data_IF_665691982169
#
_entry.id   IF_665691982169
#
_cell.length_a   1.000
_cell.length_b   1.000
_cell.length_c   1.000
_cell.angle_alpha   90.00
_cell.angle_beta   90.00
_cell.angle_gamma   90.00
#
_symmetry.space_group_name_H-M   'P 1'
#
loop_
_entity.id
_entity.type
_entity.pdbx_description
1 polymer ?
#
# COMPACT_ATOMS: atom_id res chain seq x y z
N UNK A 1 4.70 -6.33 0.96
CA UNK A 1 2.69 -6.31 0.52
C UNK A 1 2.43 -5.60 2.32
N UNK A 2 0.81 -5.38 1.89
CA UNK A 2 0.37 -5.00 3.09
C UNK A 2 0.17 -5.82 4.39
N UNK A 3 -0.31 -6.72 4.35
CA UNK A 3 -0.67 -7.67 5.52
C UNK A 3 0.87 -8.26 6.26
N UNK A 4 1.54 -8.49 5.08
CA UNK A 4 3.02 -9.03 5.53
C UNK A 4 3.73 -8.26 6.20
N UNK A 5 3.99 -6.81 6.12
CA UNK A 5 4.44 -5.57 6.50
C UNK A 5 3.59 -5.53 7.91
N UNK A 6 2.72 -5.59 8.00
CA UNK A 6 1.58 -5.70 9.63
C UNK A 6 2.61 -6.81 10.19
N UNK A 7 2.50 -7.60 9.80
CA UNK A 7 2.91 -9.15 10.76
C UNK A 7 4.10 -9.05 11.02
N UNK A 8 5.32 -8.65 10.17
CA UNK A 8 6.45 -8.76 10.20
C UNK A 8 6.62 -7.75 11.54
N UNK A 9 5.87 -6.40 11.66
CA UNK A 9 6.12 -5.40 12.39
C UNK A 9 5.32 -5.96 13.88
N UNK A 10 4.55 -7.09 13.73
CA UNK A 10 3.64 -7.71 14.89
C UNK A 10 2.64 -6.40 15.15
N UNK A 11 1.90 -5.85 14.34
CA UNK A 11 1.24 -4.72 14.21
C UNK A 11 -0.58 -5.45 14.46
N UNK A 12 -1.09 -4.98 14.70
CA UNK A 12 -2.95 -5.69 15.56
C UNK A 12 -3.59 -4.76 15.09
N UNK A 13 -4.78 -5.23 15.28
CA UNK A 13 -6.45 -4.36 15.58
C UNK A 13 -5.91 -3.45 16.53
N UNK A 14 -5.28 -3.53 17.60
CA UNK A 14 -4.89 -3.11 18.90
C UNK A 14 -4.04 -1.78 18.85
N UNK A 15 -3.46 -1.46 17.51
CA UNK A 15 -2.63 -0.56 17.05
C UNK A 15 -3.32 0.50 16.35
N UNK A 16 -4.91 0.58 16.34
CA UNK A 16 -5.80 1.35 15.62
C UNK A 16 -5.79 2.89 15.91
N UNK A 17 -5.35 3.40 15.42
CA UNK A 17 -4.99 4.74 15.63
C UNK A 17 -4.04 5.10 16.98
N UNK A 18 -3.28 4.01 16.82
CA UNK A 18 -1.60 4.39 17.40
C UNK A 18 -1.04 6.00 17.05
N UNK A 19 -0.38 6.65 17.66
CA UNK A 19 0.45 7.55 16.81
C UNK A 19 1.66 7.50 16.44
N UNK A 20 2.43 7.75 15.91
CA UNK A 20 4.30 7.46 15.25
C UNK A 20 4.55 8.35 16.45
N UNK A 21 5.17 7.19 17.53
CA UNK A 21 6.04 8.05 18.63
C UNK A 21 7.38 7.11 18.60
N UNK A 22 8.39 7.93 18.69
CA UNK A 22 9.99 7.56 19.19
C UNK A 22 9.86 6.65 20.53
N UNK A 23 10.81 5.68 20.01
CA UNK A 23 10.75 4.58 20.88
C UNK A 23 9.65 3.32 20.92
N UNK A 24 8.78 3.87 19.67
CA UNK A 24 7.87 2.59 19.87
C UNK A 24 7.23 1.98 18.19
N UNK A 25 6.57 3.16 17.74
CA UNK A 25 6.10 3.11 16.25
C UNK A 25 6.73 4.20 15.85
N UNK A 26 7.68 4.13 15.20
CA UNK A 26 8.67 5.30 14.58
C UNK A 26 8.08 5.21 13.04
N UNK A 27 8.55 6.05 12.35
CA UNK A 27 8.56 6.42 10.44
C UNK A 27 9.72 7.27 10.49
N UNK A 28 10.83 6.79 10.24
CA UNK A 28 12.07 7.55 9.42
C UNK A 28 12.08 7.56 8.30
N UNK A 29 12.09 8.62 7.80
CA UNK A 29 11.91 9.31 6.42
C UNK A 29 13.61 9.56 6.12
N UNK A 30 13.79 8.86 4.48
CA UNK A 30 15.26 9.02 4.54
C UNK A 30 15.76 9.77 4.05
N UNK A 31 17.13 9.91 4.84
CA UNK A 31 18.32 11.37 4.55
C UNK A 31 17.60 12.06 3.30
N UNK A 32 17.63 11.38 1.78
CA UNK A 32 17.57 12.31 0.60
C UNK A 32 15.86 11.16 -0.03
N UNK A 33 15.55 11.98 -0.31
CA UNK A 33 13.93 11.70 -0.72
C UNK A 33 14.70 10.88 -2.67
N UNK A 34 14.19 9.96 -2.84
CA UNK A 34 13.79 9.18 -3.99
C UNK A 34 13.94 10.23 -5.16
N UNK A 35 13.91 10.39 -6.57
CA UNK A 35 14.20 11.36 -7.24
C UNK A 35 12.27 11.10 -8.03
N UNK A 36 12.08 12.38 -8.18
CA UNK A 36 10.28 12.27 -8.51
C UNK A 36 10.21 11.49 -10.21
N UNK A 37 11.78 11.02 -10.63
CA UNK A 37 11.44 10.83 -12.18
C UNK A 37 11.57 8.96 -11.90
N UNK A 38 11.79 8.48 -10.52
CA UNK A 38 12.03 6.91 -10.42
C UNK A 38 10.18 6.57 -9.45
N UNK A 39 9.62 7.65 -8.92
CA UNK A 39 8.59 7.28 -8.40
C UNK A 39 7.51 7.30 -10.00
N UNK A 40 6.73 6.22 -9.88
CA UNK A 40 5.40 5.46 -10.47
C UNK A 40 4.36 5.63 -9.65
N UNK A 41 3.07 5.22 -10.43
CA UNK A 41 2.05 5.59 -9.80
C UNK A 41 0.99 4.66 -10.69
N UNK A 42 -0.41 4.64 -10.28
CA UNK A 42 -0.95 3.93 -11.10
C UNK A 42 -2.40 3.29 -10.14
N UNK A 43 -3.22 2.47 -10.60
CA UNK A 43 -4.24 2.22 -9.90
C UNK A 43 -3.96 1.46 -8.46
N UNK A 44 -4.88 1.14 -7.40
CA UNK A 44 -4.89 0.81 -6.32
C UNK A 44 -5.03 -0.79 -6.53
N UNK A 45 -4.53 -1.48 -5.61
CA UNK A 45 -4.41 -2.61 -5.15
C UNK A 45 -5.79 -3.31 -5.16
N UNK A 46 -6.27 -4.10 -5.48
CA UNK A 46 -7.21 -5.08 -4.92
C UNK A 46 -8.37 -4.37 -4.90
N UNK A 47 -8.72 -2.88 -4.95
CA UNK A 47 -9.51 -1.93 -5.39
C UNK A 47 -10.84 -1.84 -6.13
N UNK A 48 -11.83 -2.64 -6.18
CA UNK A 48 -12.93 -2.34 -7.30
C UNK A 48 -13.82 -1.27 -7.38
N UNK A 49 -14.32 -1.00 -8.99
CA UNK A 49 -14.70 0.20 -9.34
C UNK A 49 -13.84 1.38 -9.88
N UNK A 50 -14.26 2.14 -9.96
CA UNK A 50 -13.65 3.51 -10.46
C UNK A 50 -12.55 3.96 -9.68
N UNK A 51 -12.58 3.61 -8.41
CA UNK A 51 -11.13 3.96 -7.17
C UNK A 51 -10.28 2.81 -7.57
N UNK A 52 -10.58 1.49 -8.32
CA UNK A 52 -9.30 0.87 -8.56
C UNK A 52 -9.07 1.15 -10.27
N UNK A 53 -9.51 2.62 -10.97
CA UNK A 53 -8.86 2.22 -12.11
C UNK A 53 -7.96 3.50 -12.23
N UNK A 54 -7.50 3.83 -12.95
CA UNK A 54 -6.74 5.15 -13.88
C UNK A 54 -6.79 6.63 -13.72
N UNK A 55 -7.82 6.35 -13.54
CA UNK A 55 -8.85 7.59 -13.13
C UNK A 55 -8.29 8.32 -11.55
N UNK A 56 -8.08 7.18 -10.90
CA UNK A 56 -7.84 7.25 -9.60
C UNK A 56 -6.18 6.45 -8.91
N UNK A 57 -5.46 7.32 -9.83
CA UNK A 57 -3.74 6.37 -9.63
C UNK A 57 -3.30 6.49 -8.46
N UNK A 58 -3.96 6.36 -7.55
CA UNK A 58 -3.17 6.90 -5.62
C UNK A 58 -2.25 5.83 -5.32
N UNK A 59 -1.76 4.55 -5.91
CA UNK A 59 -0.98 3.73 -5.61
C UNK A 59 0.72 4.73 -6.21
N UNK A 60 1.48 4.51 -5.53
CA UNK A 60 2.75 4.61 -5.05
C UNK A 60 3.95 4.17 -5.16
N UNK A 61 5.14 4.20 -6.17
CA UNK A 61 6.07 3.18 -5.82
C UNK A 61 7.21 3.07 -6.57
N UNK A 62 8.36 2.98 -6.30
CA UNK A 62 10.19 2.96 -6.87
C UNK A 62 10.20 2.42 -7.75
N UNK A 63 10.13 2.92 -9.16
CA UNK A 63 10.75 2.10 -9.93
C UNK A 63 11.70 0.86 -9.94
N UNK A 64 11.95 -0.64 -10.52
CA UNK A 64 12.60 -1.63 -10.20
C UNK A 64 12.83 -1.89 -8.43
N UNK A 65 12.24 -1.50 -7.69
CA UNK A 65 12.49 -1.50 -6.43
C UNK A 65 12.08 -2.93 -6.34
N UNK A 66 12.65 -4.28 -5.78
CA UNK A 66 12.45 -5.71 -5.71
C UNK A 66 11.26 -5.69 -4.19
N UNK A 67 11.36 -4.88 -3.64
CA UNK A 67 10.49 -5.00 -2.20
C UNK A 67 8.82 -4.73 -2.65
N UNK A 68 8.87 -3.85 -3.38
CA UNK A 68 7.49 -3.50 -3.94
C UNK A 68 6.40 -4.58 -4.15
N UNK A 69 5.28 -4.52 -3.76
CA UNK A 69 4.30 -5.90 -3.83
C UNK A 69 3.80 -5.76 -5.27
N UNK A 70 3.50 -6.95 -5.88
CA UNK A 70 3.06 -6.80 -7.44
C UNK A 70 1.28 -6.26 -7.46
N UNK A 71 1.43 -6.03 -8.88
CA UNK A 71 0.05 -5.16 -8.33
C UNK A 71 -1.54 -6.77 -8.96
N UNK A 72 -2.50 -6.39 -8.20
CA UNK A 72 -3.67 -7.47 -8.33
C UNK A 72 -4.76 -6.35 -8.67
N UNK A 73 -5.51 -6.70 -9.68
CA UNK A 73 -6.86 -5.88 -9.87
C UNK A 73 -7.38 -6.41 -9.01
N UNK A 74 -8.66 -5.80 -8.67
CA UNK A 74 -9.75 -6.30 -7.73
C UNK A 74 -10.54 -8.03 -8.22
N UNK A 75 -10.81 -8.69 -8.03
CA UNK A 75 -11.39 -9.68 -8.55
C UNK A 75 -12.81 -9.45 -8.58
N UNK A 76 -13.65 -9.66 -9.62
CA UNK A 76 -15.26 -9.35 -9.83
C UNK A 76 -15.77 -9.97 -8.69
N UNK A 77 -16.68 -9.70 -7.49
CA UNK A 77 -17.72 -10.43 -6.50
C UNK A 77 -18.29 -10.92 -7.33
N UNK A 78 -18.70 -12.45 -7.42
CA UNK A 78 -19.26 -13.44 -7.81
C UNK A 78 -20.73 -13.03 -7.06
N UNK A 79 -22.03 -12.78 -7.72
CA UNK A 79 -23.16 -12.30 -6.59
C UNK A 79 -23.58 -13.88 -6.74
N UNK A 80 -23.70 -14.48 -5.30
CA UNK A 80 -24.35 -16.14 -5.41
C UNK A 80 -25.92 -15.49 -6.01
N UNK A 81 -26.68 -16.12 -7.41
CA UNK A 81 -28.32 -15.98 -7.36
C UNK A 81 -28.94 -16.60 -6.34
N UNK A 82 -29.11 -15.94 -5.69
CA UNK A 82 -30.37 -16.64 -5.01
C UNK A 82 -31.82 -17.54 -5.29
#
# INVERSE_FOLDING_TARGET
GPGRLAQALGLTLADNGRAFVPGELELHLPATPAPPSHVRRGPRVGVSGEGGSESYPWRFWLEGEKSVSPYRSAKPRRRSAD
#
